data_IF_831060666660
#
_entry.id   IF_831060666660
#
_cell.length_a   1.000
_cell.length_b   1.000
_cell.length_c   1.000
_cell.angle_alpha   90.00
_cell.angle_beta   90.00
_cell.angle_gamma   90.00
#
_symmetry.space_group_name_H-M   'P 1'
#
loop_
_entity.id
_entity.type
_entity.pdbx_description
1 polymer ?
#
# COMPACT_ATOMS: atom_id res chain seq x y z
N UNK A 1 0.84 18.21 14.97
CA UNK A 1 1.10 19.20 14.92
C UNK A 1 -0.04 19.50 13.67
N UNK A 2 -0.84 20.45 13.92
CA UNK A 2 -1.97 20.77 12.42
C UNK A 2 -1.09 21.69 11.50
N UNK A 3 -1.09 20.97 9.99
CA UNK A 3 -0.73 21.92 8.76
C UNK A 3 -1.33 22.75 8.65
N UNK A 4 -1.04 23.75 7.94
CA UNK A 4 -1.36 25.53 7.81
C UNK A 4 -0.64 25.71 6.83
N UNK A 5 -1.61 25.76 5.21
CA UNK A 5 -1.40 26.15 4.42
C UNK A 5 -1.80 28.14 4.60
N UNK A 6 -0.78 28.67 3.36
CA UNK A 6 -0.86 30.12 4.05
C UNK A 6 -0.99 30.76 2.81
N UNK A 7 -2.12 32.03 2.34
CA UNK A 7 -1.91 33.06 1.33
C UNK A 7 -0.15 33.32 1.47
N UNK A 8 0.23 34.16 0.21
CA UNK A 8 1.58 35.04 -0.45
C UNK A 8 1.67 36.25 1.30
N UNK A 9 0.78 36.89 1.61
CA UNK A 9 0.44 37.54 2.84
C UNK A 9 0.99 37.21 3.54
N UNK A 10 1.18 35.74 3.99
CA UNK A 10 1.61 35.31 5.25
C UNK A 10 0.05 34.93 6.30
N UNK A 11 -0.60 35.36 5.91
CA UNK A 11 -1.91 34.70 6.75
C UNK A 11 -2.54 33.06 6.38
N UNK A 12 -2.37 32.14 7.08
CA UNK A 12 -2.92 31.29 7.12
C UNK A 12 -4.56 30.81 6.64
N UNK A 13 -4.81 30.27 5.55
CA UNK A 13 -6.24 29.74 5.08
C UNK A 13 -6.65 28.77 5.24
N UNK A 14 -6.15 27.52 5.42
CA UNK A 14 -6.19 26.44 5.86
C UNK A 14 -5.82 25.98 7.10
N UNK A 15 -6.26 25.05 8.17
CA UNK A 15 -5.64 24.28 9.15
C UNK A 15 -6.19 22.83 8.99
N UNK A 16 -5.39 21.97 8.50
CA UNK A 16 -5.51 20.54 8.29
C UNK A 16 -4.81 19.69 9.91
N UNK A 17 -5.51 19.39 10.18
CA UNK A 17 -5.68 17.91 11.75
C UNK A 17 -4.84 16.96 11.11
N UNK A 18 -3.38 16.60 11.35
CA UNK A 18 -2.97 15.16 11.09
C UNK A 18 -2.50 15.05 9.68
N UNK A 19 -2.59 16.35 8.80
CA UNK A 19 -1.81 16.16 7.73
C UNK A 19 -0.26 16.39 7.56
N UNK A 20 0.26 16.08 6.81
CA UNK A 20 1.95 16.54 7.12
C UNK A 20 1.99 16.89 5.70
N UNK A 21 3.02 17.93 5.26
CA UNK A 21 3.55 18.58 4.81
C UNK A 21 4.95 18.08 4.03
N UNK A 22 5.32 17.25 3.24
CA UNK A 22 6.41 16.71 3.06
C UNK A 22 7.00 17.06 1.53
N UNK A 23 8.44 17.22 1.34
CA UNK A 23 8.81 17.47 0.10
C UNK A 23 8.47 16.86 -1.20
N UNK A 24 7.86 15.38 -1.21
CA UNK A 24 7.76 14.27 -1.45
C UNK A 24 5.63 14.16 -1.39
N UNK A 25 5.05 13.90 -2.43
CA UNK A 25 3.83 13.43 -2.61
C UNK A 25 3.73 12.25 -1.37
N UNK A 26 4.33 11.01 -1.55
CA UNK A 26 4.60 9.98 -1.14
C UNK A 26 4.70 10.24 0.52
N UNK A 27 5.74 11.21 1.03
CA UNK A 27 6.01 11.63 2.68
C UNK A 27 4.77 12.11 2.73
N UNK A 28 4.24 12.87 1.95
CA UNK A 28 2.83 13.69 2.82
C UNK A 28 1.88 12.78 2.89
N UNK A 29 1.58 11.68 1.83
CA UNK A 29 0.40 10.88 1.91
C UNK A 29 0.72 10.10 3.41
N UNK A 30 1.99 9.13 3.25
CA UNK A 30 1.99 7.97 4.33
C UNK A 30 2.64 8.88 5.65
N UNK A 31 2.90 10.22 5.83
CA UNK A 31 3.28 11.03 7.24
C UNK A 31 1.70 11.51 7.86
N UNK A 32 0.91 11.44 7.21
CA UNK A 32 -0.30 11.96 7.22
C UNK A 32 -1.25 11.09 8.16
N UNK A 33 -2.18 11.31 9.06
CA UNK A 33 -3.27 10.34 10.08
C UNK A 33 -4.63 10.36 8.93
N UNK A 34 -5.12 9.21 9.62
CA UNK A 34 -6.65 9.24 9.24
C UNK A 34 -7.55 10.43 9.48
N UNK A 35 -7.24 11.65 10.42
CA UNK A 35 -7.97 12.48 11.16
C UNK A 35 -9.40 13.32 10.27
N UNK A 36 -8.57 13.19 9.03
CA UNK A 36 -9.13 14.20 7.85
C UNK A 36 -10.34 13.59 7.07
N UNK A 37 -10.00 12.40 7.12
CA UNK A 37 -10.86 11.68 6.62
C UNK A 37 -12.20 11.03 7.60
N UNK A 38 -12.45 11.09 8.87
CA UNK A 38 -13.26 11.04 9.51
C UNK A 38 -14.42 13.00 9.35
N UNK A 39 -13.49 13.78 9.21
CA UNK A 39 -14.33 15.09 9.22
C UNK A 39 -14.64 15.66 7.62
N UNK A 40 -15.90 15.52 7.30
CA UNK A 40 -16.71 16.25 6.17
C UNK A 40 -16.17 17.78 6.22
N UNK A 41 -16.09 18.51 7.37
CA UNK A 41 -15.20 19.91 6.94
C UNK A 41 -13.79 20.13 6.52
N UNK A 42 -12.88 19.20 7.26
CA UNK A 42 -11.72 19.02 6.77
C UNK A 42 -11.85 18.50 5.01
N UNK A 43 -12.49 17.17 4.80
CA UNK A 43 -12.43 17.14 3.17
C UNK A 43 -13.00 18.21 2.27
N UNK A 44 -13.73 19.00 2.63
CA UNK A 44 -14.22 19.77 1.64
C UNK A 44 -13.05 21.18 1.83
N UNK A 45 -12.68 21.56 2.64
CA UNK A 45 -11.30 22.45 2.79
C UNK A 45 -10.27 21.93 2.04
N UNK A 46 -9.93 20.30 2.13
CA UNK A 46 -8.94 20.01 1.33
C UNK A 46 -9.54 20.06 0.17
N UNK A 47 -10.83 20.14 -0.11
CA UNK A 47 -10.67 19.94 -2.20
C UNK A 47 -11.16 21.74 -2.44
N UNK A 48 -11.33 22.61 -1.61
CA UNK A 48 -11.02 23.96 -2.16
C UNK A 48 -9.53 24.43 -2.54
N UNK A 49 -8.57 23.67 -1.75
CA UNK A 49 -7.13 23.36 -1.94
C UNK A 49 -6.80 23.28 -3.23
N UNK A 50 -7.57 21.88 -3.70
CA UNK A 50 -7.13 21.66 -4.82
C UNK A 50 -7.62 22.48 -5.61
N UNK A 51 -8.92 22.71 -5.48
CA UNK A 51 -9.40 23.73 -6.70
C UNK A 51 -8.84 24.79 -7.42
N UNK A 52 -8.21 25.75 -5.95
CA UNK A 52 -7.43 26.87 -6.00
C UNK A 52 -6.05 26.33 -6.41
N UNK A 53 -5.66 25.53 -6.78
CA UNK A 53 -4.03 25.41 -6.91
C UNK A 53 -4.07 24.65 -8.81
N UNK A 54 -5.16 23.35 -8.89
CA UNK A 54 -5.20 22.68 -10.03
C UNK A 54 -6.48 22.47 -10.50
N UNK A 55 -6.75 23.96 -11.15
CA UNK A 55 -8.33 24.44 -11.45
C UNK A 55 -8.51 23.32 -12.75
N UNK A 56 -7.53 23.29 -13.41
CA UNK A 56 -8.01 22.59 -15.07
C UNK A 56 -8.35 20.88 -14.79
N UNK A 57 -7.48 20.33 -13.31
CA UNK A 57 -7.70 19.02 -13.52
C UNK A 57 -9.38 18.79 -13.10
N UNK A 58 -9.77 19.44 -12.02
CA UNK A 58 -10.86 19.03 -11.16
C UNK A 58 -12.40 18.88 -11.99
N UNK A 59 -12.41 19.49 -13.16
CA UNK A 59 -13.72 19.24 -14.15
C UNK A 59 -13.66 17.83 -14.55
N UNK A 60 -12.64 17.37 -14.47
CA UNK A 60 -12.07 15.84 -14.98
C UNK A 60 -12.37 14.47 -13.43
N UNK A 61 -11.92 15.00 -12.95
CA UNK A 61 -11.76 14.77 -11.66
C UNK A 61 -13.16 15.07 -10.95
N UNK A 62 -13.98 15.56 -10.33
CA UNK A 62 -15.12 15.85 -10.05
C UNK A 62 -16.03 15.06 -10.22
N UNK A 63 -16.47 14.89 -11.81
CA UNK A 63 -17.36 13.76 -12.46
C UNK A 63 -16.78 12.20 -12.32
N UNK A 64 -15.71 12.17 -11.45
CA UNK A 64 -15.11 10.94 -11.76
C UNK A 64 -14.91 10.25 -10.30
N UNK A 65 -14.80 11.25 -9.30
CA UNK A 65 -14.82 11.02 -7.85
C UNK A 65 -15.99 11.07 -7.34
N UNK A 66 -16.42 10.41 -6.69
CA UNK A 66 -17.63 10.12 -6.01
C UNK A 66 -17.81 11.50 -4.92
N UNK A 67 -19.27 11.38 -4.43
CA UNK A 67 -19.54 12.68 -3.56
C UNK A 67 -18.59 12.04 -1.66
N UNK A 68 -18.10 13.47 -1.64
CA UNK A 68 -17.39 13.60 -0.40
C UNK A 68 -17.86 12.45 0.42
N UNK A 69 -17.22 11.35 0.98
CA UNK A 69 -17.55 9.84 1.84
C UNK A 69 -16.64 10.33 3.19
N UNK A 70 -17.20 10.61 4.00
CA UNK A 70 -16.31 10.47 5.49
C UNK A 70 -16.50 9.04 5.60
N UNK A 71 -15.02 8.91 6.63
CA UNK A 71 -14.76 7.42 7.14
C UNK A 71 -15.93 7.07 7.89
N UNK A 72 -16.70 6.15 8.12
CA UNK A 72 -17.63 5.44 9.55
C UNK A 72 -16.78 4.68 10.09
N UNK A 73 -16.49 5.41 11.41
CA UNK A 73 -15.81 4.78 12.57
C UNK A 73 -16.29 3.08 12.87
N UNK A 74 -17.79 3.11 13.12
CA UNK A 74 -18.29 1.72 13.02
C UNK A 74 -17.68 0.90 11.64
N UNK A 75 -17.66 1.23 10.68
CA UNK A 75 -17.56 0.26 9.42
C UNK A 75 -16.21 -0.25 9.05
N UNK A 76 -14.87 0.67 9.66
CA UNK A 76 -13.81 0.55 10.02
C UNK A 76 -13.28 0.02 10.63
N UNK A 77 -11.89 -0.55 11.18
CA UNK A 77 -11.29 -1.20 11.72
C UNK A 77 -10.02 -0.10 12.35
N UNK A 78 -9.96 1.19 11.50
CA UNK A 78 -8.86 1.91 11.72
C UNK A 78 -9.66 3.35 12.58
N UNK A 79 -8.49 3.42 13.32
CA UNK A 79 -8.59 4.69 14.12
C UNK A 79 -8.62 5.91 13.51
N UNK A 80 -9.10 7.16 13.86
CA UNK A 80 -8.77 8.59 13.40
C UNK A 80 -7.69 8.68 13.63
N UNK A 81 -7.09 8.54 14.46
CA UNK A 81 -5.68 8.67 14.71
C UNK A 81 -4.64 7.84 13.76
N UNK A 82 -4.89 6.86 13.51
CA UNK A 82 -3.56 5.91 12.54
C UNK A 82 -2.93 6.70 11.20
N UNK A 83 -2.26 6.05 11.27
CA UNK A 83 -1.45 6.66 10.47
C UNK A 83 -2.14 6.34 8.58
N UNK A 84 -1.83 6.69 7.58
CA UNK A 84 -2.43 6.34 6.13
C UNK A 84 -0.93 5.16 5.73
N UNK A 85 -0.02 5.47 6.35
CA UNK A 85 0.95 4.43 6.15
C UNK A 85 0.40 2.99 7.30
N UNK A 86 -0.10 3.19 8.18
CA UNK A 86 -0.59 1.78 8.39
C UNK A 86 -1.37 0.89 7.41
N UNK A 87 -2.19 2.14 6.72
CA UNK A 87 -3.11 1.21 5.88
C UNK A 87 -2.53 0.84 4.62
N UNK A 88 -1.15 1.11 4.30
CA UNK A 88 -0.62 1.21 3.23
C UNK A 88 0.43 -0.50 3.65
N UNK A 89 0.70 -0.34 4.60
CA UNK A 89 1.31 -1.21 5.46
C UNK A 89 0.83 -2.55 5.44
N UNK A 90 -0.58 -2.35 5.76
CA UNK A 90 -1.93 -3.74 5.82
C UNK A 90 -2.28 -4.56 5.01
N UNK A 91 -1.92 -3.59 3.34
CA UNK A 91 -2.14 -3.96 2.12
C UNK A 91 -1.39 -5.13 1.63
N UNK A 92 0.08 -4.67 2.23
CA UNK A 92 1.24 -5.52 1.41
C UNK A 92 0.80 -7.34 2.30
N UNK A 93 1.41 -7.95 1.72
CA UNK A 93 1.56 -9.63 1.83
C UNK A 93 2.54 -9.81 2.99
N UNK A 94 1.75 -9.94 4.23
CA UNK A 94 2.63 -9.98 5.57
C UNK A 94 3.51 -11.40 5.90
N UNK A 95 3.18 -12.64 5.33
CA UNK A 95 4.09 -13.16 5.38
C UNK A 95 3.98 -14.28 3.81
N UNK A 96 5.25 -14.46 3.41
CA UNK A 96 4.94 -15.78 2.78
C UNK A 96 5.33 -16.93 3.32
N UNK A 97 5.22 -17.40 4.53
CA UNK A 97 5.37 -18.89 5.21
C UNK A 97 4.05 -18.85 4.90
N UNK A 98 3.31 -19.53 3.85
CA UNK A 98 2.28 -20.50 3.94
C UNK A 98 2.97 -21.75 4.16
N UNK A 99 2.50 -22.52 5.38
CA UNK A 99 2.81 -23.91 5.21
C UNK A 99 2.66 -24.42 4.21
N UNK A 100 3.38 -24.52 3.18
CA UNK A 100 3.19 -25.69 1.52
C UNK A 100 4.09 -26.94 1.57
N UNK A 101 3.54 -28.14 1.88
CA UNK A 101 3.75 -28.93 1.40
C UNK A 101 4.20 -28.63 0.07
N UNK A 102 5.62 -29.41 -0.07
CA UNK A 102 6.15 -29.39 -1.45
C UNK A 102 6.07 -30.78 -1.49
N UNK A 103 5.80 -31.63 -0.83
CA UNK A 103 6.31 -33.38 -0.81
C UNK A 103 5.59 -33.65 -2.59
N UNK A 104 4.43 -33.06 -2.99
CA UNK A 104 3.73 -33.71 -4.22
C UNK A 104 4.90 -33.03 -5.17
N UNK A 105 5.12 -31.94 -4.94
CA UNK A 105 6.41 -31.77 -6.03
C UNK A 105 7.63 -32.57 -6.39
N UNK A 106 8.03 -32.57 -5.11
CA UNK A 106 9.20 -33.54 -4.50
C UNK A 106 9.12 -35.15 -5.23
N UNK A 107 7.59 -35.11 -4.78
CA UNK A 107 7.61 -37.24 -5.42
C UNK A 107 7.34 -36.96 -6.79
N UNK A 108 6.40 -36.21 -7.93
CA UNK A 108 6.40 -35.90 -8.74
C UNK A 108 8.01 -35.33 -9.94
N UNK A 109 8.44 -34.87 -8.82
CA UNK A 109 10.41 -34.16 -9.87
C UNK A 109 11.10 -35.42 -9.29
N UNK A 110 10.86 -36.37 -8.38
CA UNK A 110 11.89 -37.10 -8.21
C UNK A 110 12.17 -38.52 -9.37
N UNK A 111 13.33 -38.37 -9.62
CA UNK A 111 13.96 -39.51 -10.54
C UNK A 111 13.56 -41.07 -10.31
N UNK A 112 12.84 -41.70 -11.29
CA UNK A 112 11.90 -42.80 -10.72
C UNK A 112 13.19 -43.75 -10.66
N UNK A 113 14.39 -43.43 -11.42
CA UNK A 113 15.49 -44.79 -11.28
C UNK A 113 16.89 -43.71 -11.71
N UNK A 114 17.56 -44.62 -10.69
CA UNK A 114 18.81 -43.75 -10.84
C UNK A 114 19.86 -45.01 -11.62
N UNK A 115 21.01 -44.95 -12.08
CA UNK A 115 21.93 -46.31 -13.08
C UNK A 115 23.33 -45.61 -12.51
N UNK A 116 23.86 -46.12 -11.70
CA UNK A 116 25.11 -45.84 -11.22
C UNK A 116 26.46 -46.63 -12.39
N UNK A 117 26.69 -46.06 -12.49
CA UNK A 117 28.01 -46.41 -12.72
C UNK A 117 29.91 -46.40 -12.27
N UNK A 118 30.23 -47.47 -12.12
CA UNK A 118 31.06 -47.73 -11.68
C UNK A 118 32.59 -47.74 -11.92
N UNK A 119 33.60 -46.84 -11.96
CA UNK A 119 34.71 -46.58 -13.42
C UNK A 119 35.64 -47.04 -11.58
N UNK A 120 37.19 -46.96 -12.29
CA UNK A 120 37.76 -47.59 -11.96
C UNK A 120 38.39 -46.66 -10.76
N UNK A 121 38.25 -45.01 -11.42
CA UNK A 121 38.85 -44.17 -10.65
C UNK A 121 37.20 -42.88 -10.81
N UNK A 122 36.25 -43.24 -10.71
CA UNK A 122 35.20 -42.66 -9.73
C UNK A 122 33.68 -42.78 -9.92
N UNK A 123 32.54 -42.55 -9.56
CA UNK A 123 31.55 -42.84 -9.79
C UNK A 123 30.20 -42.04 -10.70
N UNK A 124 29.99 -42.12 -11.18
CA UNK A 124 29.05 -41.63 -12.07
C UNK A 124 27.64 -42.08 -11.80
N UNK A 125 26.68 -40.93 -11.54
CA UNK A 125 25.03 -41.36 -10.95
C UNK A 125 24.49 -40.49 -12.20
N UNK A 126 23.63 -41.56 -13.03
CA UNK A 126 22.80 -40.96 -13.97
C UNK A 126 21.34 -41.02 -13.73
N UNK A 127 20.52 -40.31 -13.55
CA UNK A 127 18.98 -40.05 -12.83
C UNK A 127 17.84 -39.66 -13.90
N UNK A 128 17.45 -40.64 -14.09
CA UNK A 128 16.39 -40.26 -15.02
C UNK A 128 14.33 -40.36 -14.72
N UNK A 129 13.50 -39.34 -15.23
CA UNK A 129 12.34 -39.10 -14.43
C UNK A 129 11.79 -40.07 -16.15
N UNK A 130 11.89 -40.93 -16.15
CA UNK A 130 11.10 -41.88 -17.27
C UNK A 130 9.56 -42.03 -16.91
N UNK A 131 8.36 -41.75 -17.84
CA UNK A 131 7.37 -41.81 -17.36
C UNK A 131 6.87 -43.49 -18.20
#
# INVERSE_FOLDING_TARGET
MPTQLFFANGTSYYTFKGLVLGCFLLETILGSSLSCFYSMVCIKEFRKVIDLYWPEDLEKWSNQTGFPVVLDASATRFSINDMIETIAYNMFIESWASNVSYENLFQTCAAKQCIIHIITESIRVNCSQHS
#
